data_IF_657153924489
#
_entry.id   IF_657153924489
#
_cell.length_a   1.000
_cell.length_b   1.000
_cell.length_c   1.000
_cell.angle_alpha   90.00
_cell.angle_beta   90.00
_cell.angle_gamma   90.00
#
_symmetry.space_group_name_H-M   'P 1'
#
loop_
_entity.id
_entity.type
_entity.pdbx_description
1 polymer ?
#
# COMPACT_ATOMS: atom_id res chain seq x y z
N UNK A 1 4.81 -1.76 -12.16
CA UNK A 1 6.06 -0.90 -11.51
C UNK A 1 7.43 -0.83 -12.53
N UNK A 2 7.89 -2.28 -12.90
CA UNK A 2 8.85 -2.35 -13.77
C UNK A 2 8.94 -1.95 -15.20
N UNK A 3 7.69 -1.04 -15.76
CA UNK A 3 7.55 -0.04 -17.16
C UNK A 3 7.32 0.91 -16.44
N UNK A 4 7.19 1.06 -14.93
CA UNK A 4 7.13 2.44 -14.61
C UNK A 4 8.20 3.75 -14.22
N UNK A 5 7.94 4.62 -13.73
CA UNK A 5 8.97 5.70 -13.63
C UNK A 5 9.99 5.04 -12.27
N UNK A 6 9.78 4.18 -11.31
CA UNK A 6 10.45 3.61 -9.89
C UNK A 6 11.54 3.65 -10.91
N UNK A 7 12.82 3.52 -9.78
CA UNK A 7 13.81 3.49 -10.10
C UNK A 7 14.39 1.98 -9.70
N UNK A 8 13.76 1.53 -8.13
CA UNK A 8 14.41 -0.06 -7.86
C UNK A 8 13.20 -0.21 -7.55
N UNK A 9 12.89 -1.49 -7.53
CA UNK A 9 11.71 -2.14 -6.50
C UNK A 9 12.35 -3.31 -5.30
N UNK A 10 11.95 -3.59 -4.30
CA UNK A 10 12.06 -4.53 -3.47
C UNK A 10 10.73 -5.19 -3.32
N UNK A 11 10.85 -6.60 -3.60
CA UNK A 11 10.29 -7.62 -3.14
C UNK A 11 10.14 -8.04 -1.90
N UNK A 12 8.56 -7.95 -1.56
CA UNK A 12 9.39 -8.71 0.40
C UNK A 12 7.93 -9.70 0.17
N UNK A 13 8.22 -11.07 0.84
CA UNK A 13 7.68 -12.24 0.54
C UNK A 13 7.64 -12.84 1.70
N UNK A 14 6.93 -14.04 1.47
CA UNK A 14 6.81 -14.92 2.86
C UNK A 14 8.49 -15.50 2.46
N UNK A 15 8.85 -15.88 3.81
CA UNK A 15 10.47 -16.34 3.98
C UNK A 15 10.94 -18.00 3.23
N UNK A 16 9.64 -18.63 3.03
CA UNK A 16 10.25 -19.93 2.71
C UNK A 16 9.66 -19.88 1.07
N UNK A 17 8.98 -18.45 0.35
CA UNK A 17 8.70 -17.93 -1.01
C UNK A 17 10.06 -17.08 -1.26
N UNK A 18 10.68 -16.80 -0.60
CA UNK A 18 11.60 -16.12 -1.23
C UNK A 18 12.83 -16.61 -2.33
N UNK A 19 13.39 -17.48 -2.48
CA UNK A 19 13.97 -18.71 -3.71
C UNK A 19 12.59 -19.06 -4.69
N UNK A 20 11.55 -19.13 -4.66
CA UNK A 20 10.40 -19.11 -5.18
C UNK A 20 10.14 -17.87 -6.03
N UNK A 21 9.78 -16.46 -5.63
CA UNK A 21 9.57 -15.58 -6.01
C UNK A 21 10.92 -14.95 -6.93
N UNK A 22 12.47 -15.46 -6.51
CA UNK A 22 13.11 -14.92 -7.32
C UNK A 22 13.68 -15.76 -8.73
N UNK A 23 13.33 -16.87 -8.58
CA UNK A 23 13.49 -17.99 -9.74
C UNK A 23 12.28 -17.80 -10.69
N UNK A 24 11.06 -18.14 -10.22
CA UNK A 24 9.85 -18.02 -10.94
C UNK A 24 9.09 -16.84 -10.97
N UNK A 25 9.52 -15.54 -10.67
CA UNK A 25 8.96 -14.22 -10.74
C UNK A 25 9.73 -13.13 -11.35
N UNK A 26 10.64 -12.83 -10.67
CA UNK A 26 12.01 -12.06 -11.13
C UNK A 26 12.65 -12.52 -12.02
N UNK A 27 13.50 -13.43 -11.68
CA UNK A 27 14.44 -14.40 -13.43
C UNK A 27 13.28 -14.59 -14.35
N UNK A 28 12.11 -15.22 -13.96
CA UNK A 28 11.38 -15.39 -15.35
C UNK A 28 10.53 -14.63 -16.08
N UNK A 29 10.44 -13.74 -15.41
CA UNK A 29 9.74 -12.83 -16.18
C UNK A 29 10.98 -11.35 -16.56
N UNK A 30 12.47 -11.60 -16.35
CA UNK A 30 12.84 -10.67 -16.59
C UNK A 30 12.88 -9.29 -15.69
N UNK A 31 12.29 -9.36 -14.30
CA UNK A 31 12.08 -8.17 -13.84
C UNK A 31 13.83 -7.52 -13.56
N UNK A 32 14.22 -5.74 -14.16
CA UNK A 32 15.40 -5.71 -13.69
C UNK A 32 15.43 -5.01 -12.73
N UNK A 33 14.20 -3.93 -12.22
CA UNK A 33 13.90 -2.93 -11.22
C UNK A 33 14.46 -3.50 -9.84
N UNK A 34 13.94 -5.34 -9.70
CA UNK A 34 13.94 -5.90 -8.64
C UNK A 34 15.26 -6.04 -7.74
N UNK A 35 15.96 -5.28 -7.27
CA UNK A 35 16.72 -4.76 -6.75
C UNK A 35 17.10 -6.14 -5.33
N UNK A 36 15.89 -6.33 -4.84
CA UNK A 36 16.08 -7.31 -3.86
C UNK A 36 14.75 -8.18 -3.45
N UNK A 37 14.58 -9.48 -3.50
CA UNK A 37 13.73 -9.91 -2.87
C UNK A 37 13.96 -10.56 -1.29
N UNK A 38 13.22 -10.31 -0.68
CA UNK A 38 13.46 -10.63 1.41
C UNK A 38 12.53 -11.27 1.69
N UNK A 39 12.72 -11.72 2.78
CA UNK A 39 11.52 -12.30 3.95
C UNK A 39 10.65 -10.78 4.95
N UNK A 40 9.51 -11.23 4.39
CA UNK A 40 8.82 -10.10 5.13
C UNK A 40 8.83 -10.21 6.68
N UNK A 41 8.04 -9.79 7.92
CA UNK A 41 7.67 -10.07 9.15
C UNK A 41 6.04 -10.80 8.78
N UNK A 42 5.98 -11.06 10.66
CA UNK A 42 5.00 -11.54 10.85
C UNK A 42 3.26 -10.74 10.51
N UNK A 43 3.75 -9.54 10.77
CA UNK A 43 2.74 -8.74 10.49
C UNK A 43 2.73 -7.54 9.40
N UNK A 44 1.82 -7.16 8.58
CA UNK A 44 1.91 -6.19 7.20
C UNK A 44 3.35 -5.30 7.74
N UNK A 45 3.12 -4.43 9.20
CA UNK A 45 3.84 -3.30 9.10
C UNK A 45 5.32 -3.52 9.36
N UNK A 46 5.41 -4.99 10.18
CA UNK A 46 6.87 -5.45 10.16
C UNK A 46 7.36 -6.11 8.89
N UNK A 47 6.75 -6.39 7.65
CA UNK A 47 7.37 -6.73 6.84
C UNK A 47 7.59 -5.23 5.62
N UNK A 48 6.74 -4.28 5.93
CA UNK A 48 7.04 -2.71 5.28
C UNK A 48 8.39 -2.37 6.12
N UNK A 49 8.74 -2.67 7.13
CA UNK A 49 9.84 -1.90 8.05
C UNK A 49 10.99 -2.56 7.62
N UNK A 50 10.90 -4.17 7.19
CA UNK A 50 12.01 -5.26 6.63
C UNK A 50 12.58 -4.24 5.02
N UNK A 51 11.35 -4.22 4.16
CA UNK A 51 11.37 -3.19 2.76
C UNK A 51 12.17 -1.60 2.98
N UNK A 52 11.77 -1.30 4.22
CA UNK A 52 12.35 -0.09 4.17
C UNK A 52 13.91 0.06 4.76
N UNK A 53 14.57 -1.02 6.10
CA UNK A 53 15.63 -1.20 5.89
C UNK A 53 16.24 -1.62 4.37
N UNK A 54 16.25 -2.56 3.73
CA UNK A 54 16.26 -2.46 2.31
C UNK A 54 16.38 -1.28 1.22
N UNK A 55 15.05 -0.19 1.66
CA UNK A 55 15.67 0.76 0.59
C UNK A 55 16.38 1.85 1.13
N UNK A 56 17.28 1.64 2.24
CA UNK A 56 17.91 3.15 2.91
C UNK A 56 18.58 3.23 1.91
N UNK A 57 18.58 4.89 1.71
CA UNK A 57 19.26 6.11 0.99
C UNK A 57 18.19 6.11 -0.12
N UNK A 58 17.49 6.04 -0.08
CA UNK A 58 16.27 6.58 -1.23
C UNK A 58 15.76 7.61 -0.80
N UNK A 59 14.87 8.89 -1.05
CA UNK A 59 14.24 9.59 -1.23
C UNK A 59 13.05 9.70 -0.60
N UNK A 60 12.16 8.92 -1.74
CA UNK A 60 10.69 8.20 -1.57
C UNK A 60 10.65 6.83 -1.92
N UNK A 61 9.67 6.33 -0.83
CA UNK A 61 8.84 4.65 -1.27
C UNK A 61 7.45 4.90 -1.28
N UNK A 62 7.35 3.80 -2.33
CA UNK A 62 5.98 3.84 -2.70
C UNK A 62 5.48 2.15 -2.23
N UNK A 63 4.94 2.18 -1.23
CA UNK A 63 4.48 0.77 -0.89
C UNK A 63 3.39 0.14 -1.06
N UNK A 64 3.08 -0.58 -1.90
CA UNK A 64 2.18 -1.34 -2.46
C UNK A 64 1.73 -2.88 -2.63
N UNK A 65 0.14 -3.22 -1.78
CA UNK A 65 0.13 -4.67 -1.88
C UNK A 65 0.54 -5.42 -3.35
N UNK A 66 1.35 -6.33 -2.48
CA UNK A 66 0.88 -7.41 -4.10
C UNK A 66 -0.63 -8.31 -4.72
N UNK A 67 -0.91 -7.68 -3.83
CA UNK A 67 -2.77 -8.29 -3.98
C UNK A 67 -3.71 -7.27 -4.75
N UNK A 68 -2.70 -6.35 -5.08
CA UNK A 68 -4.13 -5.56 -6.04
C UNK A 68 -3.12 -5.30 -7.51
N UNK A 69 -3.35 -6.52 -8.07
CA UNK A 69 -2.66 -6.29 -9.80
C UNK A 69 -2.79 -5.45 -10.80
N UNK A 70 -4.08 -4.55 -10.89
CA UNK A 70 -4.65 -3.79 -11.33
C UNK A 70 -4.49 -2.74 -11.62
N UNK A 71 -3.00 -2.07 -10.49
CA UNK A 71 -2.33 -0.25 -10.83
C UNK A 71 -2.09 -0.17 -11.93
N UNK A 72 -2.30 0.62 -12.69
CA UNK A 72 -1.55 1.18 -13.74
C UNK A 72 -0.51 2.19 -13.57
N UNK A 73 0.10 2.75 -14.59
CA UNK A 73 1.13 3.53 -14.67
C UNK A 73 1.04 4.75 -14.51
N UNK A 74 -0.31 5.51 -14.60
CA UNK A 74 -1.12 6.41 -14.41
C UNK A 74 -1.12 6.74 -12.72
N UNK A 75 -1.82 5.86 -11.96
CA UNK A 75 -1.81 5.96 -11.10
C UNK A 75 -0.30 6.12 -9.73
N UNK A 76 0.56 5.07 -10.65
CA UNK A 76 2.05 5.29 -9.82
C UNK A 76 2.92 6.41 -10.32
N UNK A 77 2.52 7.37 -11.13
CA UNK A 77 3.34 8.73 -11.50
C UNK A 77 2.51 9.77 -10.87
N UNK A 78 0.87 9.61 -10.49
CA UNK A 78 -0.18 10.35 -9.74
C UNK A 78 0.99 10.25 -8.31
N UNK A 79 0.98 9.04 -7.88
CA UNK A 79 1.34 8.91 -5.73
C UNK A 79 3.08 9.17 -6.05
N UNK A 80 3.72 9.35 -6.91
CA UNK A 80 5.08 9.97 -7.20
C UNK A 80 5.03 11.38 -7.43
N UNK A 81 4.77 12.20 -8.01
CA UNK A 81 4.14 13.30 -8.06
C UNK A 81 3.82 13.88 -6.71
N UNK A 82 2.59 13.49 -6.45
CA UNK A 82 2.18 13.77 -4.91
C UNK A 82 2.59 13.81 -3.41
N UNK A 83 3.43 12.44 -3.63
CA UNK A 83 4.17 12.26 -3.19
C UNK A 83 5.14 13.29 -2.70
N UNK A 84 6.18 13.65 -3.85
CA UNK A 84 7.45 14.97 -3.81
C UNK A 84 6.56 15.93 -3.57
N UNK A 85 5.60 16.68 -3.14
CA UNK A 85 4.59 17.96 -3.04
C UNK A 85 4.46 18.12 -1.58
N UNK A 86 3.53 16.75 -0.72
CA UNK A 86 3.35 16.39 0.07
C UNK A 86 3.49 15.66 1.05
N UNK A 87 4.92 15.21 0.19
CA UNK A 87 5.83 14.00 1.44
C UNK A 87 4.90 13.07 2.03
N UNK A 88 3.92 12.77 1.69
CA UNK A 88 2.65 11.78 2.14
C UNK A 88 1.65 11.77 1.68
N UNK A 89 1.43 10.36 0.47
CA UNK A 89 0.08 10.47 0.27
C UNK A 89 -0.15 8.81 -0.10
N UNK A 90 -1.42 8.66 -0.10
CA UNK A 90 -2.22 7.56 -0.27
C UNK A 90 -3.27 7.69 -1.49
N UNK A 91 -3.43 6.42 -2.60
CA UNK A 91 -4.27 6.23 -3.52
C UNK A 91 -5.55 5.69 -2.48
N UNK A 92 -6.51 6.40 -3.20
CA UNK A 92 -7.65 6.31 -2.50
C UNK A 92 -8.60 6.27 -3.83
N UNK A 93 -10.53 5.81 -3.26
CA UNK A 93 -11.12 6.12 -4.08
C UNK A 93 -12.40 6.65 -2.73
N UNK A 94 -13.28 7.60 -3.13
CA UNK A 94 -14.39 7.75 -2.32
C UNK A 94 -15.49 6.87 -2.74
N UNK A 95 -15.80 6.74 -1.07
CA UNK A 95 -17.01 5.36 -0.40
C UNK A 95 -18.02 5.85 -1.30
N UNK A 96 -18.69 4.72 -2.20
CA UNK A 96 -20.19 4.50 -3.09
C UNK A 96 -21.46 4.41 -1.95
N UNK A 97 -20.81 3.82 -1.16
CA UNK A 97 -22.26 3.14 -0.61
C UNK A 97 -22.12 3.64 1.00
N UNK A 98 -23.38 3.82 1.46
CA UNK A 98 -23.66 4.45 2.89
C UNK A 98 -22.82 3.42 3.99
N UNK A 99 -22.06 4.09 4.38
CA UNK A 99 -21.16 3.68 5.82
C UNK A 99 -21.77 3.77 7.61
N UNK A 100 -21.90 2.34 8.15
CA UNK A 100 -22.70 2.40 9.20
C UNK A 100 -22.09 2.00 10.06
N UNK A 101 -21.71 2.97 11.36
CA UNK A 101 -20.71 2.35 12.66
C UNK A 101 -21.60 1.51 12.96
N UNK A 102 -20.99 0.28 13.20
CA UNK A 102 -21.68 -0.95 14.08
C UNK A 102 -21.02 -0.77 15.19
N UNK A 103 -21.82 -1.74 16.71
CA UNK A 103 -21.51 -1.69 17.73
C UNK A 103 -21.34 -3.48 18.17
N UNK A 104 -20.64 -3.59 19.06
CA UNK A 104 -20.31 -5.66 18.96
C UNK A 104 -21.56 -5.98 19.20
N UNK A 105 -22.91 -5.62 19.27
CA UNK A 105 -24.15 -6.52 18.80
C UNK A 105 -25.05 -5.92 17.74
N UNK A 106 -24.21 -5.48 16.72
CA UNK A 106 -24.24 -5.25 15.29
C UNK A 106 -25.63 -4.35 14.71
N UNK A 107 -25.89 -3.57 16.26
CA UNK A 107 -26.95 -2.33 15.95
C UNK A 107 -25.86 -0.93 15.11
N UNK A 108 -26.41 -0.56 14.15
CA UNK A 108 -26.02 0.83 13.92
C UNK A 108 -26.14 1.95 15.01
N UNK A 109 -24.99 2.59 15.04
CA UNK A 109 -24.92 3.58 16.23
C UNK A 109 -24.65 5.19 15.60
N UNK A 110 -24.02 5.09 14.26
CA UNK A 110 -23.46 6.03 13.54
C UNK A 110 -23.51 5.70 12.16
N UNK A 111 -23.69 7.29 11.39
CA UNK A 111 -23.99 7.01 10.16
C UNK A 111 -23.19 8.19 9.55
N UNK A 112 -21.54 8.25 9.24
CA UNK A 112 -20.61 8.89 8.63
C UNK A 112 -20.93 10.00 7.10
N UNK A 113 -20.89 10.95 7.49
CA UNK A 113 -21.19 11.64 6.16
C UNK A 113 -20.33 11.34 4.67
N UNK A 114 -20.49 10.39 3.95
CA UNK A 114 -20.15 9.75 2.90
C UNK A 114 -19.30 10.76 2.14
N UNK A 115 -19.46 11.88 2.15
CA UNK A 115 -18.60 12.95 1.25
C UNK A 115 -17.03 13.42 1.27
N UNK A 116 -16.88 12.63 2.69
CA UNK A 116 -15.95 12.64 3.95
C UNK A 116 -15.14 11.16 3.84
N UNK A 117 -15.73 10.23 3.15
CA UNK A 117 -15.27 9.10 3.51
C UNK A 117 -13.87 8.09 2.36
N UNK A 118 -12.97 8.05 2.04
CA UNK A 118 -12.84 7.13 1.28
C UNK A 118 -12.34 6.34 1.44
N UNK A 119 -11.79 5.14 0.29
CA UNK A 119 -11.76 3.55 0.74
C UNK A 119 -10.09 3.29 -0.12
N UNK A 120 -9.17 3.76 1.17
CA UNK A 120 -8.10 3.47 1.00
C UNK A 120 -7.33 2.48 0.17
N UNK A 121 -6.50 2.77 -0.65
CA UNK A 121 -5.92 1.67 -1.46
C UNK A 121 -4.15 1.63 -1.56
N UNK A 122 -3.75 1.57 -2.34
CA UNK A 122 -2.00 0.92 -2.43
C UNK A 122 -1.67 1.64 -4.02
N UNK A 123 -0.62 2.79 -4.26
CA UNK A 123 0.58 2.73 -2.94
C UNK A 123 -0.14 3.21 -2.13
N UNK A 124 0.61 3.48 -0.72
CA UNK A 124 0.75 4.49 0.14
C UNK A 124 2.55 4.77 -0.05
N UNK A 125 2.59 6.55 -0.49
CA UNK A 125 3.66 6.57 -0.77
C UNK A 125 4.21 7.69 0.12
N UNK A 126 5.27 7.73 0.56
CA UNK A 126 6.05 8.78 1.72
C UNK A 126 7.46 9.73 1.31
N UNK A 127 7.94 10.54 1.83
CA UNK A 127 9.55 10.37 1.99
C UNK A 127 10.11 9.48 2.64
N UNK A 128 10.93 9.06 2.54
CA UNK A 128 11.86 7.65 3.54
C UNK A 128 12.17 8.47 4.64
N UNK A 129 12.63 9.86 4.98
CA UNK A 129 12.95 10.05 6.00
C UNK A 129 12.14 10.38 7.27
N UNK A 130 10.59 10.74 6.68
CA UNK A 130 9.05 10.95 6.89
C UNK A 130 8.67 9.35 7.75
N UNK A 131 8.77 8.81 6.70
CA UNK A 131 8.36 7.41 7.25
C UNK A 131 9.01 7.05 8.27
N UNK A 132 10.40 6.41 8.14
CA UNK A 132 11.30 5.95 9.14
C UNK A 132 11.27 6.36 10.62
N UNK A 133 10.95 7.81 10.58
CA UNK A 133 10.89 8.39 11.99
C UNK A 133 9.23 8.09 12.44
N UNK A 134 8.91 8.16 11.53
CA UNK A 134 6.77 7.76 12.30
C UNK A 134 6.99 5.86 12.64
N UNK A 135 8.19 5.14 12.11
CA UNK A 135 8.36 3.74 12.38
C UNK A 135 9.07 3.63 13.68
N UNK A 136 10.23 5.35 13.81
CA UNK A 136 10.96 5.08 15.24
C UNK A 136 9.96 5.09 16.25
N UNK A 137 9.35 6.55 16.13
CA UNK A 137 8.61 6.32 17.13
C UNK A 137 7.41 5.56 17.43
N UNK A 138 6.70 5.04 16.66
CA UNK A 138 6.06 3.69 16.62
C UNK A 138 6.34 2.76 17.99
N UNK A 139 7.90 2.26 17.37
CA UNK A 139 8.80 1.21 18.38
C UNK A 139 8.81 1.87 19.68
N UNK A 140 8.70 2.97 19.81
CA UNK A 140 9.38 3.77 21.44
C UNK A 140 7.61 3.98 22.15
N UNK A 141 6.76 4.23 21.53
CA UNK A 141 5.60 3.94 21.98
C UNK A 141 4.65 2.44 22.43
N UNK A 142 5.40 1.40 21.85
CA UNK A 142 4.90 -0.09 21.70
C UNK A 142 4.08 -0.83 22.70
N UNK A 143 3.64 0.18 23.77
CA UNK A 143 2.56 0.02 24.83
C UNK A 143 1.33 0.06 24.28
N UNK A 144 1.24 0.43 23.76
CA UNK A 144 -0.65 1.63 23.43
C UNK A 144 -1.66 0.03 22.64
N UNK A 145 -1.14 -1.07 22.20
CA UNK A 145 -2.11 -2.45 22.19
C UNK A 145 -2.93 -2.17 20.85
N UNK A 146 -2.81 -0.82 20.22
CA UNK A 146 -3.64 -0.19 19.13
C UNK A 146 -3.31 -1.29 18.03
N UNK A 147 -4.12 -1.90 16.76
CA UNK A 147 -4.00 -2.64 16.01
C UNK A 147 -3.49 -1.03 14.92
N UNK A 148 -2.27 -1.80 13.83
CA UNK A 148 -2.24 -0.92 12.88
C UNK A 148 -2.49 -1.51 12.19
N UNK A 149 -3.37 -0.52 11.08
CA UNK A 149 -3.98 -0.90 9.70
C UNK A 149 -3.54 -0.72 8.50
N UNK A 150 -2.91 0.21 8.52
CA UNK A 150 -1.76 1.04 7.19
C UNK A 150 -0.28 1.79 7.54
N UNK A 151 -0.17 2.34 7.01
CA UNK A 151 1.19 2.44 6.79
C UNK A 151 1.00 4.43 7.13
N UNK A 152 -0.05 4.94 6.12
CA UNK A 152 -0.42 6.40 6.73
C UNK A 152 -0.83 6.62 7.77
N UNK A 153 -1.27 5.69 8.64
CA UNK A 153 -1.92 5.61 10.00
C UNK A 153 -1.00 5.90 10.66
N UNK A 154 0.50 5.21 10.31
CA UNK A 154 1.49 5.22 11.14
C UNK A 154 1.82 6.67 11.15
N UNK A 155 2.25 7.07 10.00
CA UNK A 155 2.66 8.88 9.63
C UNK A 155 1.50 9.71 10.60
N UNK A 156 0.59 9.41 10.11
CA UNK A 156 -0.94 10.69 10.87
C UNK A 156 -0.17 10.64 12.46
N UNK A 157 -0.29 9.29 13.41
CA UNK A 157 -0.32 9.31 14.30
C UNK A 157 1.05 9.44 15.26
N UNK A 158 2.31 9.24 15.24
CA UNK A 158 3.26 8.86 15.23
C UNK A 158 4.64 10.41 14.78
N UNK A 159 3.67 11.31 13.75
CA UNK A 159 4.31 12.44 13.50
C UNK A 159 3.36 14.14 13.52
N UNK A 160 1.75 13.81 13.08
CA UNK A 160 0.82 14.98 13.36
C UNK A 160 1.48 14.78 11.86
N UNK A 161 2.20 14.53 10.62
CA UNK A 161 1.90 14.93 9.04
C UNK A 161 0.41 14.53 8.94
N UNK A 162 -0.15 15.12 7.92
CA UNK A 162 -0.86 15.31 7.25
C UNK A 162 -0.48 14.26 5.86
N UNK A 163 -1.51 13.14 5.68
CA UNK A 163 -1.73 12.10 4.06
C UNK A 163 -2.41 12.53 3.34
N UNK A 164 -1.58 13.06 1.84
CA UNK A 164 -2.88 13.70 0.94
C UNK A 164 -3.63 12.53 0.30
N UNK A 165 -4.79 12.85 -0.13
CA UNK A 165 -5.44 11.51 -0.36
C UNK A 165 -5.46 11.95 -2.09
N UNK A 166 -5.20 10.29 -2.85
CA UNK A 166 -4.97 10.98 -4.54
C UNK A 166 -5.84 10.20 -4.59
N UNK A 167 -6.79 10.76 -5.81
CA UNK A 167 -7.90 9.47 -6.23
C UNK A 167 -7.51 8.67 -6.61
N UNK A 168 -7.39 7.63 -7.16
CA UNK A 168 -7.06 6.69 -7.98
C UNK A 168 -8.55 5.60 -8.75
N UNK A 169 -8.90 4.36 -9.20
CA UNK A 169 -9.45 3.93 -9.67
C UNK A 169 -9.87 2.60 -9.09
N UNK A 170 -10.90 2.53 -9.03
CA UNK A 170 -11.87 1.51 -8.47
C UNK A 170 -11.44 0.35 -8.82
N UNK A 171 -11.51 -0.02 -9.85
CA UNK A 171 -10.38 -0.88 -10.60
C UNK A 171 -9.05 -1.65 -9.98
N UNK A 172 -8.81 -0.52 -8.70
CA UNK A 172 -7.58 -1.21 -7.98
C UNK A 172 -7.97 -1.69 -6.53
N UNK A 173 -8.63 -3.05 -7.10
CA UNK A 173 -9.06 -3.66 -6.26
C UNK A 173 -8.06 -4.40 -5.22
N UNK A 174 -7.67 -4.95 -4.23
CA UNK A 174 -7.25 -5.79 -3.81
C UNK A 174 -8.17 -7.59 -3.72
N UNK A 175 -7.13 -8.23 -4.50
CA UNK A 175 -8.09 -9.45 -4.83
C UNK A 175 -7.33 -10.01 -3.19
N UNK A 176 -8.29 -10.85 -2.53
CA UNK A 176 -8.13 -11.13 -1.38
C UNK A 176 -9.68 -13.03 -1.36
N UNK A 177 -10.61 -13.00 -2.14
CA UNK A 177 -11.27 -13.39 -2.22
C UNK A 177 -11.34 -14.69 -3.83
N UNK A 178 -11.64 -15.71 -3.97
CA UNK A 178 -12.30 -16.57 -4.96
C UNK A 178 -13.10 -15.35 -5.91
N UNK A 179 -14.11 -14.76 -5.51
CA UNK A 179 -14.21 -13.86 -6.46
C UNK A 179 -13.77 -12.58 -6.80
N UNK A 180 -13.16 -12.20 -5.87
CA UNK A 180 -12.05 -11.22 -7.02
C UNK A 180 -11.50 -11.37 -7.96
N UNK A 181 -10.77 -12.77 -7.93
CA UNK A 181 -10.34 -13.81 -8.85
C UNK A 181 -11.65 -13.10 -11.18
N UNK A 182 -12.20 -13.21 -10.62
CA UNK A 182 -13.50 -13.41 -11.12
C UNK A 182 -13.27 -11.69 -11.87
N UNK A 183 -13.42 -11.00 -10.75
CA UNK A 183 -13.65 -9.41 -10.82
C UNK A 183 -12.66 -8.79 -11.88
N UNK A 184 -10.91 -8.96 -11.17
CA UNK A 184 -9.84 -9.68 -11.97
C UNK A 184 -9.67 -9.43 -13.17
N UNK A 185 -10.44 -10.95 -14.08
CA UNK A 185 -10.52 -10.95 -14.97
C UNK A 185 -11.34 -9.79 -16.24
N UNK A 186 -12.47 -9.63 -15.49
CA UNK A 186 -13.22 -8.99 -15.96
C UNK A 186 -12.09 -7.77 -16.27
N UNK A 187 -11.29 -6.87 -15.23
CA UNK A 187 -11.13 -5.56 -15.43
C UNK A 187 -9.92 -5.96 -16.45
N UNK A 188 -9.34 -7.32 -16.58
CA UNK A 188 -8.11 -7.07 -17.22
C UNK A 188 -8.81 -7.27 -19.17
N UNK A 189 -9.76 -8.20 -19.08
CA UNK A 189 -10.25 -8.10 -20.71
C UNK A 189 -10.50 -6.64 -21.02
N UNK A 190 -10.99 -5.82 -20.59
CA UNK A 190 -11.28 -4.38 -20.22
C UNK A 190 -10.14 -3.52 -21.07
N UNK A 191 -8.97 -3.70 -19.91
CA UNK A 191 -7.92 -2.98 -19.93
C UNK A 191 -6.92 -3.32 -21.51
N UNK A 192 -7.75 -4.38 -21.87
CA UNK A 192 -6.89 -4.92 -23.57
C UNK A 192 -7.81 -4.52 -24.90
N UNK A 193 -8.66 -3.45 -24.63
CA UNK A 193 -9.56 -3.17 -25.53
C UNK A 193 -9.10 -1.88 -25.91
#
# INVERSE_FOLDING_TARGET
FEKSPVDDIILVTGKDDVSYCRKEIVEACDFRKVRAVIPGGKERYLSVYEGLKAAAGTDYVLIHDGARPMIDETEIRLSMRAVEEEHACVIGVPVKDTIKVGNAKHYAVDTPDRSSLWAVQTPQSFSYKLLMDAYGKMWQAAESGERITDDAMIVERFTGHKVKLVQGKYENIKVTTPEDLLIAEVFLKKAKK
#
